data_IF_874792442065
#
_entry.id   IF_874792442065
#
_cell.length_a   1.000
_cell.length_b   1.000
_cell.length_c   1.000
_cell.angle_alpha   90.00
_cell.angle_beta   90.00
_cell.angle_gamma   90.00
#
_symmetry.space_group_name_H-M   'P 1'
#
loop_
_entity.id
_entity.type
_entity.pdbx_description
1 polymer ?
#
# COMPACT_ATOMS: atom_id res chain seq x y z
N UNK A 1 15.10 -18.81 -18.63
CA UNK A 1 15.96 -18.72 -17.51
C UNK A 1 15.79 -18.90 -16.29
N UNK A 2 17.10 -18.47 -15.58
CA UNK A 2 17.37 -18.53 -13.99
C UNK A 2 16.70 -17.32 -13.47
N UNK A 3 15.64 -17.43 -11.98
CA UNK A 3 15.68 -16.40 -11.81
C UNK A 3 17.07 -15.57 -11.09
N UNK A 4 16.45 -14.19 -10.99
CA UNK A 4 18.04 -13.54 -9.94
C UNK A 4 17.79 -13.99 -8.94
N UNK A 5 18.39 -13.73 -8.02
CA UNK A 5 18.25 -14.03 -6.22
C UNK A 5 17.90 -12.65 -5.68
N UNK A 6 16.95 -12.13 -6.01
CA UNK A 6 16.21 -10.84 -5.68
C UNK A 6 14.25 -11.68 -5.78
N UNK A 7 14.09 -11.67 -4.50
CA UNK A 7 12.66 -11.41 -3.78
C UNK A 7 11.75 -9.69 -3.92
N UNK A 8 10.35 -9.85 -4.76
CA UNK A 8 9.39 -8.74 -3.87
C UNK A 8 8.45 -9.42 -3.46
N UNK A 9 8.24 -9.23 -1.83
CA UNK A 9 7.07 -9.03 -1.29
C UNK A 9 5.83 -8.41 -1.07
N UNK A 10 4.22 -8.87 -1.41
CA UNK A 10 3.41 -7.80 -1.34
C UNK A 10 3.77 -7.43 -3.17
N UNK A 11 3.56 -7.73 -4.18
CA UNK A 11 4.16 -8.24 -5.22
C UNK A 11 2.91 -7.33 -6.24
N UNK A 12 1.59 -7.73 -5.56
CA UNK A 12 0.12 -7.52 -6.48
C UNK A 12 0.09 -7.99 -8.38
N UNK A 13 -0.25 -6.98 -8.64
CA UNK A 13 -0.13 -6.93 -10.20
C UNK A 13 1.23 -6.44 -10.63
N UNK A 14 2.48 -6.01 -10.08
CA UNK A 14 3.28 -5.40 -10.01
C UNK A 14 4.74 -5.43 -9.62
N UNK A 15 4.93 -6.89 -10.53
CA UNK A 15 6.82 -6.93 -10.72
C UNK A 15 7.26 -7.70 -11.84
N UNK A 16 8.77 -8.19 -11.83
CA UNK A 16 9.10 -8.59 -12.71
C UNK A 16 9.44 -9.92 -12.79
N UNK A 17 8.99 -10.78 -14.18
CA UNK A 17 9.53 -12.35 -14.38
C UNK A 17 11.18 -12.92 -13.64
N UNK A 18 11.88 -11.70 -13.93
CA UNK A 18 13.45 -12.44 -13.24
C UNK A 18 13.30 -12.72 -12.10
N UNK A 19 11.89 -12.22 -10.95
CA UNK A 19 12.41 -12.10 -9.65
C UNK A 19 11.43 -13.09 -9.06
N UNK A 20 11.61 -13.36 -7.76
CA UNK A 20 10.83 -14.49 -6.99
C UNK A 20 9.64 -13.57 -6.61
N UNK A 21 8.49 -13.71 -6.68
CA UNK A 21 7.07 -12.79 -6.52
C UNK A 21 6.80 -13.44 -5.64
N UNK A 22 6.42 -12.92 -4.45
CA UNK A 22 4.95 -13.49 -3.69
C UNK A 22 4.14 -12.65 -3.05
N UNK A 23 2.97 -12.88 -2.50
CA UNK A 23 1.54 -11.79 -2.23
C UNK A 23 0.81 -12.93 -1.66
N UNK A 24 0.03 -12.85 -1.00
CA UNK A 24 -0.76 -13.17 -0.37
C UNK A 24 -1.70 -14.18 -1.06
N UNK A 25 -2.44 -13.48 -2.31
CA UNK A 25 -3.19 -13.92 -3.49
C UNK A 25 -2.06 -14.05 -4.78
N UNK A 26 -2.40 -15.07 -5.12
CA UNK A 26 -1.33 -15.35 -6.88
C UNK A 26 -2.08 -14.65 -7.66
N UNK A 27 -1.46 -13.60 -8.36
CA UNK A 27 -1.98 -12.41 -9.48
C UNK A 27 -1.94 -12.79 -10.36
N UNK A 28 -1.05 -14.52 -10.97
CA UNK A 28 -0.45 -14.79 -12.32
C UNK A 28 0.32 -15.49 -12.28
N UNK A 29 0.88 -16.25 -13.05
CA UNK A 29 2.10 -17.23 -13.30
C UNK A 29 3.44 -16.90 -12.60
N UNK A 30 4.01 -17.47 -11.62
CA UNK A 30 5.24 -17.53 -11.18
C UNK A 30 5.18 -16.85 -9.93
N UNK A 31 3.73 -16.11 -9.23
CA UNK A 31 3.48 -15.46 -7.87
C UNK A 31 3.33 -16.83 -6.95
N UNK A 32 4.17 -16.57 -6.19
CA UNK A 32 4.22 -17.85 -4.45
C UNK A 32 2.88 -17.23 -3.69
N UNK A 33 1.73 -17.53 -3.60
CA UNK A 33 0.87 -17.36 -2.91
C UNK A 33 0.90 -17.97 -1.34
N UNK A 34 1.05 -16.81 -0.40
CA UNK A 34 2.34 -17.11 0.97
C UNK A 34 1.67 -15.50 2.08
N UNK A 35 0.98 -16.21 2.81
CA UNK A 35 1.00 -15.00 4.01
C UNK A 35 2.58 -14.69 5.25
N UNK A 36 2.97 -13.36 4.32
CA UNK A 36 4.15 -13.08 5.85
C UNK A 36 4.02 -12.53 6.78
N UNK A 37 2.55 -13.31 7.25
CA UNK A 37 2.30 -12.89 8.97
C UNK A 37 2.77 -14.55 9.62
N UNK A 38 3.36 -15.55 8.56
CA UNK A 38 3.81 -16.53 8.95
C UNK A 38 5.53 -16.44 9.15
N UNK A 39 6.00 -15.86 8.44
CA UNK A 39 7.27 -15.31 7.79
C UNK A 39 7.64 -15.50 6.35
N UNK A 40 8.71 -15.41 5.96
CA UNK A 40 8.91 -15.45 4.36
C UNK A 40 9.62 -17.08 4.20
N UNK A 41 9.03 -18.03 3.08
CA UNK A 41 8.78 -18.76 3.32
C UNK A 41 10.08 -19.43 2.33
N UNK A 42 11.71 -18.97 2.89
CA UNK A 42 13.31 -19.32 2.26
C UNK A 42 13.85 -19.51 3.24
N UNK A 43 15.37 -20.33 2.96
CA UNK A 43 16.14 -20.53 3.27
C UNK A 43 16.36 -19.18 4.12
N UNK A 44 18.03 -18.90 4.96
CA UNK A 44 18.80 -17.86 5.06
C UNK A 44 19.62 -17.58 4.35
N UNK A 45 20.10 -16.26 4.33
CA UNK A 45 20.82 -15.69 2.95
C UNK A 45 20.70 -16.42 1.99
N UNK A 46 19.73 -16.52 1.36
CA UNK A 46 19.49 -17.06 -0.10
C UNK A 46 19.03 -15.71 -1.31
N UNK A 47 18.94 -14.74 -0.77
CA UNK A 47 18.43 -13.47 -1.59
C UNK A 47 19.73 -12.18 -1.70
N UNK A 48 19.88 -12.43 -2.58
CA UNK A 48 20.96 -10.53 -2.62
C UNK A 48 20.39 -9.32 -2.20
N UNK A 49 18.38 -9.45 -2.98
CA UNK A 49 17.69 -8.13 -2.94
C UNK A 49 16.59 -8.92 -2.28
N UNK A 50 16.04 -7.41 -1.24
CA UNK A 50 14.68 -7.98 -0.59
C UNK A 50 13.97 -6.98 -1.13
N UNK A 51 12.66 -6.65 -1.73
CA UNK A 51 11.85 -5.11 -2.24
C UNK A 51 11.09 -5.88 -2.06
N UNK A 52 9.90 -4.51 -1.31
CA UNK A 52 8.52 -4.41 -0.85
C UNK A 52 7.91 -2.43 -1.34
N UNK A 53 6.81 -2.71 -1.77
CA UNK A 53 6.06 -1.65 -2.10
C UNK A 53 4.69 -1.92 -1.23
N UNK A 54 4.76 -0.63 -0.30
CA UNK A 54 3.33 -0.58 -0.09
C UNK A 54 2.64 -1.74 1.02
N UNK A 55 3.73 -2.16 1.40
CA UNK A 55 2.92 -4.00 2.51
C UNK A 55 3.59 -3.23 3.78
N UNK A 56 4.51 -2.73 3.98
CA UNK A 56 4.39 -2.63 5.75
C UNK A 56 3.91 -1.97 6.44
N UNK A 57 3.29 -1.04 5.94
CA UNK A 57 1.95 -0.13 5.95
C UNK A 57 0.62 -1.14 6.87
N UNK A 58 0.48 -2.26 5.95
CA UNK A 58 -0.74 -2.60 6.56
C UNK A 58 -0.64 -3.86 7.53
N UNK A 59 1.25 -3.90 8.04
CA UNK A 59 0.96 -4.90 9.37
C UNK A 59 1.13 -3.85 10.76
N UNK A 60 0.14 -4.59 11.56
CA UNK A 60 0.41 -4.41 13.07
C UNK A 60 1.96 -4.23 13.36
N UNK A 61 2.16 -2.89 14.43
CA UNK A 61 3.86 -2.36 14.61
C UNK A 61 4.77 -3.73 15.06
N UNK A 62 4.16 -4.81 15.79
CA UNK A 62 4.87 -5.87 16.25
C UNK A 62 4.90 -7.39 14.98
N UNK A 63 4.00 -7.37 13.90
CA UNK A 63 4.27 -8.04 13.13
C UNK A 63 5.07 -7.41 11.89
N UNK A 64 5.09 -6.19 11.80
CA UNK A 64 6.25 -5.01 10.98
C UNK A 64 7.21 -5.85 11.54
N UNK A 65 7.79 -5.31 12.50
CA UNK A 65 9.06 -5.73 13.08
C UNK A 65 9.71 -7.16 12.73
N UNK A 66 8.45 -8.31 12.90
CA UNK A 66 8.95 -9.49 12.31
C UNK A 66 9.00 -9.59 10.71
N UNK A 67 8.59 -8.83 10.23
CA UNK A 67 8.76 -8.59 8.76
C UNK A 67 10.02 -8.32 8.44
N UNK A 68 10.32 -6.86 8.97
CA UNK A 68 11.71 -6.67 8.99
C UNK A 68 12.73 -7.61 9.58
N UNK A 69 12.51 -8.30 10.33
CA UNK A 69 13.65 -9.21 10.66
C UNK A 69 13.63 -10.68 10.14
N UNK A 70 12.57 -11.01 9.48
CA UNK A 70 12.43 -12.12 8.46
C UNK A 70 13.43 -11.44 6.94
N UNK A 71 13.17 -10.26 6.62
CA UNK A 71 14.11 -9.33 5.42
C UNK A 71 15.47 -9.61 5.75
N UNK A 72 15.82 -9.32 6.87
CA UNK A 72 17.09 -9.30 7.18
C UNK A 72 17.31 -10.86 7.28
N UNK A 73 16.99 -11.91 8.04
CA UNK A 73 17.52 -13.54 8.04
C UNK A 73 17.73 -13.53 6.52
N UNK A 74 16.53 -13.63 4.91
CA UNK A 74 16.64 -14.35 3.90
C UNK A 74 17.68 -13.49 3.21
N UNK A 75 18.07 -12.31 3.63
CA UNK A 75 19.20 -11.56 2.82
C UNK A 75 20.28 -12.47 2.81
N UNK A 76 21.25 -12.65 1.92
CA UNK A 76 22.84 -12.82 1.94
C UNK A 76 23.17 -11.97 2.95
N UNK A 77 24.89 -11.34 3.44
CA UNK A 77 25.76 -10.92 3.92
C UNK A 77 25.88 -9.64 2.79
N UNK A 78 25.35 -8.39 2.96
CA UNK A 78 25.80 -7.46 1.61
C UNK A 78 25.02 -7.31 1.14
N UNK A 79 23.35 -7.99 1.14
CA UNK A 79 22.44 -7.64 0.36
C UNK A 79 21.38 -6.63 0.54
N UNK A 80 21.25 -6.25 -0.23
CA UNK A 80 20.26 -4.65 -0.29
C UNK A 80 18.48 -4.99 0.41
N UNK A 81 18.10 -4.54 1.23
CA UNK A 81 16.47 -4.19 1.37
C UNK A 81 16.06 -3.02 0.90
N UNK A 82 15.25 -2.80 -0.40
CA UNK A 82 14.53 -1.48 -0.56
C UNK A 82 13.03 -1.65 0.15
N UNK A 83 12.51 -0.58 0.24
CA UNK A 83 11.58 -0.60 0.65
C UNK A 83 10.67 0.67 0.45
N UNK A 84 9.75 0.72 -0.11
CA UNK A 84 8.62 1.79 -0.64
C UNK A 84 7.47 1.84 0.09
N UNK A 85 7.69 3.12 0.92
CA UNK A 85 6.26 2.88 1.77
C UNK A 85 5.09 4.36 1.81
N UNK A 86 3.47 4.49 2.05
CA UNK A 86 3.40 5.79 2.39
C UNK A 86 4.43 6.83 3.20
N UNK A 87 4.47 7.83 2.38
CA UNK A 87 5.37 8.75 3.62
C UNK A 87 4.61 9.77 4.61
N UNK A 88 4.92 9.29 5.64
CA UNK A 88 3.82 9.47 6.57
C UNK A 88 4.22 11.07 7.14
N UNK A 89 5.51 11.44 6.88
CA UNK A 89 6.26 13.00 6.91
C UNK A 89 5.65 13.68 6.20
N UNK A 90 6.08 13.74 4.72
CA UNK A 90 5.16 14.22 3.39
C UNK A 90 3.50 14.66 3.75
N UNK A 91 2.65 13.39 4.01
CA UNK A 91 1.65 13.62 4.58
C UNK A 91 1.47 14.72 5.55
N UNK A 92 2.39 14.56 6.69
CA UNK A 92 1.62 15.40 7.46
C UNK A 92 2.70 17.33 7.72
N UNK A 93 3.36 17.27 6.70
CA UNK A 93 3.77 18.47 5.99
C UNK A 93 2.79 19.24 5.20
N UNK A 94 2.14 18.44 4.08
CA UNK A 94 1.35 18.72 3.75
C UNK A 94 -0.25 19.07 4.05
N UNK A 95 -0.11 18.54 5.46
CA UNK A 95 -1.52 18.85 6.85
C UNK A 95 -1.46 20.22 6.95
N UNK A 96 -0.26 20.40 7.82
CA UNK A 96 0.41 21.47 8.00
C UNK A 96 -0.18 22.84 6.61
N UNK A 97 0.61 22.75 5.21
CA UNK A 97 0.57 23.77 4.33
C UNK A 97 -1.10 23.70 3.94
N UNK A 98 -1.56 22.82 4.03
CA UNK A 98 -2.89 23.34 3.27
C UNK A 98 -3.95 23.60 4.16
N UNK A 99 -3.69 23.24 5.66
CA UNK A 99 -4.77 24.03 6.98
C UNK A 99 -4.30 25.12 6.69
N UNK A 100 -2.90 25.89 6.44
CA UNK A 100 -2.76 27.83 6.47
C UNK A 100 -3.06 28.02 5.44
N UNK A 101 -3.50 27.69 4.11
CA UNK A 101 -3.56 28.00 2.64
C UNK A 101 -5.06 27.97 3.11
N UNK A 102 -6.14 27.02 3.63
CA UNK A 102 -7.51 26.82 3.87
C UNK A 102 -7.75 28.20 4.31
N UNK A 103 -7.35 28.28 5.79
CA UNK A 103 -7.44 29.57 6.79
C UNK A 103 -7.41 30.62 6.52
N UNK A 104 -6.59 30.94 5.24
CA UNK A 104 -6.56 32.37 4.10
C UNK A 104 -7.61 32.35 3.01
N UNK A 105 -8.07 31.06 2.99
CA UNK A 105 -9.26 30.94 1.90
C UNK A 105 -8.38 31.53 0.55
N UNK A 106 -7.37 30.88 0.35
CA UNK A 106 -6.88 30.48 -0.77
C UNK A 106 -7.63 29.64 -1.43
N UNK A 107 -7.41 29.94 -2.78
CA UNK A 107 -8.04 29.39 -4.04
C UNK A 107 -7.70 27.53 -3.97
N UNK A 108 -8.39 26.50 -3.91
CA UNK A 108 -7.99 24.96 -4.04
C UNK A 108 -7.53 24.57 -2.71
N UNK A 109 -7.64 25.20 -1.38
CA UNK A 109 -6.94 25.03 -0.53
C UNK A 109 -7.19 24.01 0.01
N UNK A 110 -8.91 24.70 0.42
CA UNK A 110 -9.44 23.43 1.29
C UNK A 110 -9.62 21.82 0.22
N UNK A 111 -10.04 21.86 -0.85
CA UNK A 111 -10.03 20.38 -1.19
C UNK A 111 -8.59 20.02 -1.10
N UNK A 112 -7.36 20.17 -1.38
CA UNK A 112 -6.06 19.62 -1.05
C UNK A 112 -6.31 19.26 0.64
N UNK A 113 -6.54 20.02 1.15
CA UNK A 113 -6.71 19.87 2.65
C UNK A 113 -7.94 18.67 3.15
N UNK A 114 -8.47 18.60 2.62
CA UNK A 114 -9.64 17.41 2.64
C UNK A 114 -9.11 16.37 2.26
N UNK A 115 -8.40 15.85 1.09
CA UNK A 115 -7.43 15.05 0.60
C UNK A 115 -6.38 14.45 1.18
N UNK A 116 -5.60 15.75 2.05
CA UNK A 116 -5.05 15.25 3.04
C UNK A 116 -5.43 14.10 4.10
N UNK A 117 -6.53 15.06 4.29
CA UNK A 117 -7.26 14.14 5.89
C UNK A 117 -7.41 13.06 5.58
N UNK A 118 -7.88 12.74 4.29
CA UNK A 118 -8.36 11.55 3.73
C UNK A 118 -6.71 10.52 3.74
N UNK A 119 -5.87 10.97 3.19
CA UNK A 119 -4.48 10.42 3.75
C UNK A 119 -4.39 9.88 4.74
N UNK A 120 -4.55 10.55 5.85
CA UNK A 120 -3.86 10.52 7.20
C UNK A 120 -4.73 9.57 8.15
N UNK A 121 -6.34 9.88 7.47
CA UNK A 121 -7.20 8.95 8.82
C UNK A 121 -8.11 8.08 7.87
N UNK A 122 -8.47 8.12 6.74
CA UNK A 122 -9.14 7.38 6.11
C UNK A 122 -8.62 5.97 6.04
N UNK A 123 -7.67 6.18 5.66
CA UNK A 123 -6.02 5.07 5.14
C UNK A 123 -6.26 3.75 6.65
N UNK A 124 -6.87 4.70 7.74
CA UNK A 124 -6.53 3.86 9.03
C UNK A 124 -7.81 3.65 9.54
N UNK A 125 -8.70 4.08 9.12
CA UNK A 125 -10.24 4.21 10.01
C UNK A 125 -10.78 3.71 9.42
N UNK A 126 -11.14 3.56 7.89
CA UNK A 126 -11.89 3.21 7.07
C UNK A 126 -12.78 1.75 7.34
N UNK A 127 -13.77 1.33 7.15
CA UNK A 127 -15.11 0.06 6.98
C UNK A 127 -15.15 -0.40 6.46
N UNK A 128 -14.80 0.12 5.35
CA UNK A 128 -15.25 -0.30 3.73
C UNK A 128 -14.22 0.21 2.48
N UNK A 129 -14.46 -0.69 1.74
CA UNK A 129 -13.45 -0.90 0.52
C UNK A 129 -13.34 0.59 -0.27
N UNK A 130 -12.05 1.29 -0.34
CA UNK A 130 -11.83 2.54 -0.95
C UNK A 130 -12.35 3.67 0.23
N UNK A 131 -12.54 3.50 0.99
CA UNK A 131 -13.51 4.43 2.19
C UNK A 131 -13.92 5.78 1.75
N UNK A 132 -13.64 6.79 2.49
CA UNK A 132 -14.24 8.63 1.25
C UNK A 132 -13.64 8.76 0.05
N UNK A 133 -12.24 8.40 0.25
CA UNK A 133 -11.46 8.69 -1.19
C UNK A 133 -12.13 8.28 -2.48
N UNK A 134 -13.11 7.28 -2.41
CA UNK A 134 -13.84 6.65 -3.58
C UNK A 134 -14.71 7.78 -3.95
N UNK A 135 -15.49 8.31 -3.15
CA UNK A 135 -16.21 9.11 -3.62
C UNK A 135 -16.24 10.67 -3.42
N UNK A 136 -14.69 11.24 -3.31
CA UNK A 136 -13.82 12.26 -3.11
C UNK A 136 -13.82 12.37 -4.56
N UNK A 137 -12.53 11.17 -5.49
CA UNK A 137 -12.72 10.88 -7.23
C UNK A 137 -13.78 10.93 -7.53
N UNK A 138 -14.78 10.49 -7.12
CA UNK A 138 -16.42 11.02 -7.95
C UNK A 138 -16.56 12.10 -8.21
N UNK A 139 -16.32 12.87 -7.16
CA UNK A 139 -17.17 14.60 -6.67
C UNK A 139 -15.82 15.09 -7.87
N UNK A 140 -16.45 15.36 -8.92
CA UNK A 140 -15.71 16.05 -10.35
C UNK A 140 -15.89 17.70 -10.16
N UNK A 141 -16.95 18.06 -9.45
CA UNK A 141 -17.47 19.46 -9.42
C UNK A 141 -16.49 20.17 -7.95
N UNK A 142 -15.03 19.47 -7.49
CA UNK A 142 -14.04 19.69 -6.66
C UNK A 142 -12.82 20.38 -7.59
N UNK A 143 -12.79 19.75 -9.09
CA UNK A 143 -11.93 20.56 -9.75
C UNK A 143 -10.69 20.65 -9.65
N UNK A 144 -10.24 19.05 -8.59
CA UNK A 144 -8.69 18.82 -8.54
C UNK A 144 -7.90 17.71 -9.00
N UNK A 145 -8.53 16.90 -10.08
CA UNK A 145 -8.28 15.66 -10.65
C UNK A 145 -6.40 16.38 -11.15
N UNK A 146 -6.16 17.34 -11.30
CA UNK A 146 -4.58 17.32 -11.89
C UNK A 146 -3.55 17.32 -10.63
N UNK A 147 -4.19 17.60 -9.06
CA UNK A 147 -3.44 17.61 -7.72
C UNK A 147 -3.83 16.16 -7.46
N UNK A 148 -4.73 15.33 -7.83
CA UNK A 148 -4.95 14.41 -7.53
C UNK A 148 -3.63 13.45 -8.11
N UNK A 149 -3.67 13.61 -9.58
CA UNK A 149 -2.30 12.93 -10.53
C UNK A 149 -1.32 13.28 -10.11
N UNK A 150 -0.67 14.17 -9.38
CA UNK A 150 0.63 14.42 -9.35
C UNK A 150 0.98 14.23 -7.84
N UNK A 151 0.15 13.92 -6.69
CA UNK A 151 0.08 13.64 -5.75
C UNK A 151 0.33 12.10 -5.62
N UNK A 152 -0.66 10.83 -6.82
CA UNK A 152 -0.88 9.53 -6.33
C UNK A 152 0.00 9.09 -7.78
N UNK A 153 -0.21 9.84 -8.42
CA UNK A 153 0.25 8.93 -9.96
C UNK A 153 -0.72 8.13 -10.68
N UNK A 154 0.28 7.24 -11.44
CA UNK A 154 -0.51 6.22 -12.11
C UNK A 154 -1.64 5.25 -11.64
N UNK A 155 -1.35 4.94 -10.61
CA UNK A 155 -2.61 4.32 -9.54
C UNK A 155 -4.29 5.09 -9.56
N UNK A 156 -4.17 6.61 -8.90
CA UNK A 156 -5.21 6.94 -9.01
C UNK A 156 -5.47 7.49 -10.31
N UNK A 157 -5.10 7.72 -11.93
CA UNK A 157 -5.51 7.63 -12.90
C UNK A 157 -6.47 7.12 -13.41
N UNK A 158 -5.39 5.56 -12.85
CA UNK A 158 -6.42 4.34 -13.98
C UNK A 158 -7.64 3.78 -12.87
N UNK A 159 -7.74 4.34 -11.51
CA UNK A 159 -9.19 4.87 -11.05
C UNK A 159 -9.95 5.78 -11.40
N UNK A 160 -9.50 7.04 -11.39
CA UNK A 160 -10.56 7.83 -12.28
C UNK A 160 -10.95 7.35 -13.44
N UNK A 161 -10.18 6.92 -14.59
CA UNK A 161 -10.44 6.02 -15.17
C UNK A 161 -11.93 5.22 -15.66
N UNK A 162 -11.69 4.15 -14.67
CA UNK A 162 -12.45 3.27 -13.98
C UNK A 162 -13.84 3.52 -13.55
N UNK A 163 -13.54 4.34 -12.28
CA UNK A 163 -14.93 5.18 -11.75
C UNK A 163 -15.62 5.96 -12.71
N UNK A 164 -15.07 6.67 -13.25
CA UNK A 164 -15.91 7.37 -14.48
C UNK A 164 -16.24 7.06 -15.56
N UNK A 165 -15.31 6.61 -16.41
CA UNK A 165 -15.49 5.60 -17.53
C UNK A 165 -17.32 4.76 -17.42
N UNK A 166 -17.20 3.99 -16.46
CA UNK A 166 -18.40 3.52 -15.85
C UNK A 166 -19.54 4.20 -15.84
N UNK A 167 -19.64 5.37 -16.20
CA UNK A 167 -20.65 6.08 -15.89
C UNK A 167 -21.13 6.31 -17.47
N UNK A 168 -20.53 6.00 -18.41
CA UNK A 168 -20.74 5.95 -20.17
C UNK A 168 -21.65 4.60 -20.89
N UNK A 169 -21.34 3.56 -19.83
CA UNK A 169 -21.77 2.44 -20.44
C UNK A 169 -23.12 1.98 -19.43
N UNK A 170 -24.21 2.66 -18.80
CA UNK A 170 -25.25 1.87 -18.17
C UNK A 170 -26.24 1.16 -19.21
N UNK A 171 -26.36 0.02 -19.83
CA UNK A 171 -27.03 -0.96 -20.42
C UNK A 171 -26.52 -2.11 -19.70
N UNK A 172 -27.27 -2.58 -19.28
CA UNK A 172 -27.05 -4.31 -18.90
C UNK A 172 -27.73 -4.63 -17.58
N UNK A 173 -28.53 -5.20 -17.73
CA UNK A 173 -29.99 -5.74 -17.13
C UNK A 173 -29.51 -6.93 -16.14
N UNK A 174 -29.78 -7.11 -15.02
CA UNK A 174 -29.88 -7.85 -14.08
C UNK A 174 -29.82 -9.93 -13.76
N UNK A 175 -29.03 -10.61 -13.45
CA UNK A 175 -29.44 -11.65 -12.66
C UNK A 175 -28.25 -12.43 -11.76
N UNK A 176 -28.68 -11.74 -10.44
CA UNK A 176 -29.31 -12.66 -8.92
C UNK A 176 -28.75 -13.96 -8.77
N UNK A 177 -28.68 -14.19 -7.44
CA UNK A 177 -27.92 -14.64 -6.57
C UNK A 177 -28.65 -16.41 -6.06
N UNK A 178 -27.63 -17.10 -5.68
CA UNK A 178 -27.75 -18.19 -5.24
C UNK A 178 -27.60 -18.08 -3.34
N UNK A 179 -28.00 -18.13 -2.14
CA UNK A 179 -29.06 -19.32 -1.94
C UNK A 179 -28.05 -20.23 -1.70
N UNK A 180 -27.98 -20.31 -0.29
CA UNK A 180 -27.75 -21.33 1.23
C UNK A 180 -26.59 -20.72 1.97
N UNK A 181 -27.55 -19.89 2.90
CA UNK A 181 -28.01 -20.57 4.07
C UNK A 181 -29.16 -19.58 4.63
N UNK A 182 -30.41 -20.28 5.31
CA UNK A 182 -31.36 -19.69 6.27
C UNK A 182 -31.64 -20.74 7.34
N UNK A 183 -30.88 -20.89 8.31
CA UNK A 183 -32.05 -21.17 8.97
C UNK A 183 -32.31 -19.91 10.32
N UNK A 184 -33.23 -19.46 11.35
CA UNK A 184 -33.80 -19.12 12.31
C UNK A 184 -32.75 -18.32 13.09
N UNK A 185 -32.87 -17.72 13.50
CA UNK A 185 -32.52 -16.37 14.45
C UNK A 185 -32.89 -15.46 15.01
N UNK A 186 -34.53 -15.08 14.51
CA UNK A 186 -35.21 -13.64 14.87
C UNK A 186 -35.03 -12.95 16.30
N UNK A 187 -34.73 -13.70 16.98
CA UNK A 187 -34.54 -13.10 18.39
C UNK A 187 -33.00 -13.08 19.00
N UNK A 188 -32.05 -13.49 18.19
CA UNK A 188 -30.84 -13.68 18.22
C UNK A 188 -30.44 -12.08 17.96
N UNK A 189 -30.88 -11.70 16.64
CA UNK A 189 -30.95 -10.46 15.89
C UNK A 189 -30.83 -9.07 16.45
N UNK A 190 -31.42 -9.17 17.53
CA UNK A 190 -31.32 -7.95 18.52
C UNK A 190 -30.36 -7.87 19.38
N UNK A 191 -29.59 -8.35 19.99
CA UNK A 191 -28.80 -8.64 20.96
C UNK A 191 -27.20 -8.91 20.02
N UNK A 192 -27.27 -9.50 18.65
CA UNK A 192 -26.14 -9.39 17.79
C UNK A 192 -25.82 -8.40 17.28
N UNK A 193 -26.46 -7.04 16.40
CA UNK A 193 -26.55 -6.52 15.53
C UNK A 193 -25.09 -5.68 15.80
N UNK A 194 -24.58 -5.28 17.20
CA UNK A 194 -23.36 -4.66 17.25
C UNK A 194 -22.64 -5.65 16.94
N UNK A 195 -22.51 -6.68 17.94
CA UNK A 195 -21.60 -8.20 17.54
C UNK A 195 -21.28 -8.48 15.67
N UNK A 196 -22.36 -8.10 15.10
CA UNK A 196 -22.41 -8.49 13.58
C UNK A 196 -21.56 -7.32 13.19
N UNK A 197 -21.52 -5.90 13.46
CA UNK A 197 -21.28 -4.90 13.17
C UNK A 197 -19.58 -4.80 13.30
N UNK A 198 -19.47 -4.89 14.75
CA UNK A 198 -18.09 -5.41 15.26
C UNK A 198 -17.38 -6.86 14.69
N UNK A 199 -18.06 -7.36 14.06
CA UNK A 199 -17.33 -8.76 12.87
C UNK A 199 -17.03 -8.60 11.85
N UNK A 200 -17.96 -7.25 11.34
CA UNK A 200 -17.73 -6.61 10.25
C UNK A 200 -16.60 -6.19 9.83
N UNK A 201 -16.53 -4.70 11.01
CA UNK A 201 -15.33 -4.18 11.24
C UNK A 201 -14.19 -4.43 11.54
N UNK A 202 -14.13 -6.09 12.44
CA UNK A 202 -13.15 -7.05 12.76
C UNK A 202 -12.80 -7.36 11.32
N UNK A 203 -13.38 -7.86 10.53
CA UNK A 203 -12.90 -8.60 9.20
C UNK A 203 -12.13 -7.90 8.04
N UNK A 204 -13.14 -6.36 8.07
CA UNK A 204 -12.28 -5.32 7.29
C UNK A 204 -11.64 -5.05 7.69
N UNK A 205 -10.70 -4.48 8.62
CA UNK A 205 -9.34 -4.55 9.61
C UNK A 205 -8.39 -5.08 9.13
N UNK A 206 -8.77 -6.77 9.44
CA UNK A 206 -7.99 -7.63 8.64
C UNK A 206 -7.98 -8.22 7.59
N UNK A 207 -8.32 -7.91 6.52
CA UNK A 207 -8.50 -7.76 5.13
C UNK A 207 -7.46 -6.86 4.44
N UNK A 208 -6.48 -6.39 5.15
CA UNK A 208 -5.16 -6.18 4.33
C UNK A 208 -5.50 -4.67 3.45
N UNK A 209 -6.27 -4.46 3.93
CA UNK A 209 -6.70 -2.92 2.90
C UNK A 209 -6.56 -1.62 4.03
N UNK A 210 -6.45 -1.85 5.40
CA UNK A 210 -6.00 -0.85 6.70
C UNK A 210 -4.76 -0.73 6.56
N UNK A 211 -4.05 0.28 6.55
CA UNK A 211 -3.16 0.93 7.25
C UNK A 211 -2.71 0.74 8.59
N UNK A 212 -1.86 0.01 9.22
CA UNK A 212 -2.55 -0.36 10.57
C UNK A 212 -1.16 0.49 11.65
N UNK A 213 0.02 0.65 10.65
CA UNK A 213 1.00 1.61 11.30
C UNK A 213 1.43 2.49 10.45
N UNK A 214 2.13 3.76 10.34
CA UNK A 214 2.81 4.46 9.14
C UNK A 214 3.89 4.55 10.15
N UNK A 215 5.20 5.29 8.98
CA UNK A 215 6.79 5.34 9.12
C UNK A 215 6.85 6.59 8.44
N UNK A 216 7.53 7.76 8.52
CA UNK A 216 8.44 8.42 8.49
C UNK A 216 9.93 7.87 8.03
N UNK A 217 11.00 9.31 7.57
CA UNK A 217 12.24 8.66 7.66
C UNK A 217 12.72 8.68 8.87
N UNK A 218 12.52 8.75 9.92
CA UNK A 218 13.19 8.12 11.13
C UNK A 218 12.86 7.22 12.08
N UNK A 219 11.47 7.14 12.53
CA UNK A 219 10.92 5.63 12.56
C UNK A 219 11.32 4.63 11.82
N UNK A 220 11.41 4.65 10.01
CA UNK A 220 11.48 3.24 9.91
C UNK A 220 13.32 3.41 9.69
N UNK A 221 14.10 4.57 9.67
CA UNK A 221 15.20 4.32 10.05
C UNK A 221 15.67 3.56 11.40
N UNK A 222 15.70 3.87 12.61
CA UNK A 222 15.48 3.22 13.80
C UNK A 222 14.92 1.32 13.47
N UNK A 223 13.56 1.79 12.80
CA UNK A 223 13.30 0.15 12.99
C UNK A 223 14.08 -0.67 12.17
N UNK A 224 14.65 -0.39 11.12
CA UNK A 224 15.52 -0.82 10.04
C UNK A 224 16.89 -1.63 11.53
N UNK A 225 17.84 -0.14 11.70
CA UNK A 225 18.54 0.16 13.14
C UNK A 225 18.76 -1.18 13.98
N UNK A 226 17.38 -1.45 14.48
CA UNK A 226 17.06 -2.18 15.36
C UNK A 226 17.31 -3.58 15.20
N UNK A 227 17.30 -3.89 13.52
CA UNK A 227 17.27 -5.33 13.05
C UNK A 227 18.83 -5.69 12.26
N UNK A 228 19.55 -4.40 12.95
CA UNK A 228 21.26 -4.40 12.29
C UNK A 228 21.62 -4.53 11.09
N UNK A 229 20.66 -3.33 9.84
CA UNK A 229 20.46 -3.09 9.23
C UNK A 229 21.36 -1.61 9.14
N UNK A 230 22.49 -1.72 8.62
CA UNK A 230 23.61 -0.68 8.19
C UNK A 230 23.52 -0.02 6.90
N UNK A 231 24.52 1.35 6.60
CA UNK A 231 23.78 1.87 5.54
C UNK A 231 22.31 2.34 5.17
N UNK A 232 21.70 2.55 6.38
CA UNK A 232 20.42 2.96 5.91
C UNK A 232 20.52 4.69 5.47
N UNK A 233 19.53 4.30 4.06
CA UNK A 233 19.63 6.06 3.59
C UNK A 233 18.40 6.11 2.82
N UNK A 234 17.49 7.29 2.70
CA UNK A 234 16.45 7.71 1.96
C UNK A 234 17.55 7.54 0.72
N UNK A 235 16.26 7.04 -0.84
CA UNK A 235 16.65 7.33 -2.11
C UNK A 235 15.54 8.00 -2.66
N UNK A 236 15.75 7.93 -3.87
CA UNK A 236 15.04 8.29 -5.11
C UNK A 236 14.50 6.67 -5.74
N UNK A 237 12.89 7.14 -6.10
CA UNK A 237 12.83 5.85 -7.03
C UNK A 237 13.23 5.44 -7.81
N UNK A 238 14.30 6.39 -8.66
CA UNK A 238 15.27 6.05 -9.64
C UNK A 238 16.66 5.89 -9.66
N UNK A 239 17.30 5.95 -8.64
CA UNK A 239 18.49 5.90 -7.84
C UNK A 239 18.27 4.88 -6.75
N UNK A 240 19.47 3.50 -6.75
CA UNK A 240 19.46 2.53 -6.39
C UNK A 240 21.01 1.74 -5.97
N UNK A 241 21.35 1.15 -5.17
CA UNK A 241 22.49 0.62 -5.33
C UNK A 241 22.25 -0.75 -5.52
N UNK A 242 21.04 -0.99 -6.35
CA UNK A 242 20.60 -2.83 -7.08
C UNK A 242 20.86 -2.51 -8.10
N UNK A 243 21.90 -3.25 -8.70
CA UNK A 243 22.14 -3.66 -10.52
C UNK A 243 21.17 -2.77 -11.12
N UNK A 244 21.40 -1.90 -12.53
CA UNK A 244 20.13 -1.83 -13.29
C UNK A 244 19.03 -1.72 -12.80
N UNK A 245 18.36 -0.60 -11.63
CA UNK A 245 16.97 -0.91 -10.86
C UNK A 245 16.01 -0.60 -12.06
N UNK A 246 16.30 0.82 -12.70
CA UNK A 246 14.93 1.12 -13.33
C UNK A 246 14.62 0.34 -14.16
N UNK A 247 15.79 -0.52 -14.95
CA UNK A 247 15.07 -2.00 -15.42
C UNK A 247 13.96 -2.77 -15.56
N UNK A 248 14.27 -2.90 -13.81
CA UNK A 248 12.79 -3.60 -13.55
C UNK A 248 11.53 -2.89 -13.41
N UNK A 249 11.58 -1.59 -13.32
CA UNK A 249 10.61 -0.84 -13.28
C UNK A 249 9.31 -1.02 -12.54
N UNK A 250 10.28 -1.52 -11.19
CA UNK A 250 8.77 -1.67 -9.66
C UNK A 250 8.83 -0.37 -8.96
N UNK A 251 9.42 0.65 -9.20
CA UNK A 251 9.15 2.16 -8.47
C UNK A 251 8.62 3.12 -9.61
N UNK A 252 8.74 2.64 -11.01
CA UNK A 252 8.85 3.42 -11.97
C UNK A 252 7.63 3.29 -13.17
N UNK A 253 6.41 4.29 -13.81
CA UNK A 253 6.21 3.41 -14.93
C UNK A 253 6.48 4.92 -15.83
N UNK A 254 6.53 4.46 -17.07
CA UNK A 254 7.21 5.19 -18.30
C UNK A 254 8.06 6.81 -17.70
N UNK A 255 9.65 6.60 -17.30
CA UNK A 255 10.03 7.11 -16.84
C UNK A 255 10.20 8.20 -15.30
N UNK A 256 8.49 7.89 -14.84
CA UNK A 256 8.20 8.89 -13.89
C UNK A 256 8.05 7.54 -12.49
N UNK A 257 8.11 8.44 -11.39
CA UNK A 257 7.58 7.40 -10.29
C UNK A 257 6.31 7.04 -10.31
N UNK A 258 6.54 6.07 -9.86
CA UNK A 258 4.77 5.07 -9.59
C UNK A 258 3.78 5.62 -8.79
N UNK A 259 4.48 5.84 -7.53
CA UNK A 259 3.79 6.32 -6.29
C UNK A 259 4.42 7.92 -6.02
N UNK A 260 4.15 8.85 -6.31
CA UNK A 260 5.11 9.88 -5.96
C UNK A 260 5.28 9.95 -4.43
N UNK A 261 3.73 9.45 -3.83
CA UNK A 261 3.54 9.90 -2.43
C UNK A 261 4.65 9.09 -1.02
N UNK A 262 5.44 7.71 -2.03
CA UNK A 262 6.28 7.36 -1.28
C UNK A 262 7.43 7.63 -0.67
N UNK A 263 7.64 7.35 0.25
CA UNK A 263 8.90 7.00 1.25
C UNK A 263 9.70 6.27 0.49
N UNK A 264 11.07 6.46 -0.01
CA UNK A 264 12.33 5.01 0.00
C UNK A 264 13.06 5.14 0.30
N UNK A 265 13.35 3.94 1.00
CA UNK A 265 14.39 3.74 1.82
C UNK A 265 15.19 2.29 1.18
N UNK A 266 16.60 2.19 1.40
CA UNK A 266 17.62 1.19 1.10
C UNK A 266 18.21 0.68 2.65
N UNK A 267 18.76 -0.08 2.89
CA UNK A 267 19.76 -0.59 3.72
C UNK A 267 19.86 -2.03 3.55
N UNK A 268 21.38 -1.97 4.18
CA UNK A 268 22.26 -3.27 3.88
C UNK A 268 22.47 -4.23 5.21
N UNK A 269 21.96 -5.76 4.84
CA UNK A 269 22.65 -6.66 5.50
C UNK A 269 24.09 -6.65 6.19
#
# INVERSE_FOLDING_TARGET
MAKLPYINLGCGFHYHNDWTNVDFISSGEGVIAHNLLVGIPFEDNKFEVVYHSHILEHFLKLDGEKLISECYRVLKKGGVLRIAIPDLEQIARNYILYLEAALKNESGAKEKYEWTMLEMYDQVVRTKGGGEMIEYIQDTSKNNDAFLLERNGHEVKLLMENIRGAKTNSNSTASNPSLLYRIKGKIKDWILKEDVKALAHGQFRFGGEIHQWMYDRFSLGELLKKHNFTDIKVVKFNESSIPQWTKFGLDEVDGKVRKPDSLFMEAKK
#
